data_IF_005429969857
#
_entry.id   IF_005429969857
#
_cell.length_a   1.000
_cell.length_b   1.000
_cell.length_c   1.000
_cell.angle_alpha   90.00
_cell.angle_beta   90.00
_cell.angle_gamma   90.00
#
_symmetry.space_group_name_H-M   'P 1'
#
loop_
_entity.id
_entity.type
_entity.pdbx_description
1 polymer ?
#
# COMPACT_ATOMS: atom_id res chain seq x y z
N UNK A 1 -26.10 44.67 16.86
CA UNK A 1 -26.61 44.17 15.50
C UNK A 1 -25.32 42.79 15.18
N UNK A 2 -26.45 41.59 15.16
CA UNK A 2 -26.01 40.35 15.35
C UNK A 2 -26.36 39.71 14.22
N UNK A 3 -25.10 39.67 13.79
CA UNK A 3 -25.19 38.84 12.10
C UNK A 3 -25.17 37.58 12.51
N UNK A 4 -25.97 36.81 11.98
CA UNK A 4 -26.66 35.41 11.92
C UNK A 4 -25.46 34.54 10.95
N UNK A 5 -25.12 33.35 11.89
CA UNK A 5 -24.38 31.91 11.05
C UNK A 5 -25.62 31.52 9.87
N UNK A 6 -25.23 31.63 9.20
CA UNK A 6 -26.40 30.51 8.21
C UNK A 6 -25.65 29.28 7.82
N UNK A 7 -26.11 28.33 8.75
CA UNK A 7 -25.73 26.86 8.85
C UNK A 7 -26.36 26.17 7.70
N UNK A 8 -26.69 26.46 6.17
CA UNK A 8 -26.26 25.55 5.04
C UNK A 8 -26.06 24.19 5.45
N UNK A 9 -26.42 23.18 6.38
CA UNK A 9 -26.12 21.97 5.77
C UNK A 9 -26.08 21.30 4.30
N UNK A 10 -24.89 20.73 4.12
CA UNK A 10 -24.92 20.04 3.03
C UNK A 10 -26.14 18.88 2.88
N UNK A 11 -26.65 19.15 1.47
CA UNK A 11 -27.55 17.49 1.59
C UNK A 11 -27.13 16.51 1.44
N UNK A 12 -27.64 15.20 2.19
CA UNK A 12 -26.80 14.05 2.78
C UNK A 12 -27.02 13.24 0.58
N UNK A 13 -25.77 12.89 0.59
CA UNK A 13 -25.28 12.00 -0.57
C UNK A 13 -26.42 11.87 -1.79
N UNK A 14 -26.43 12.66 -2.63
CA UNK A 14 -26.64 12.48 -4.37
C UNK A 14 -26.01 10.83 -4.55
N UNK A 15 -27.02 9.87 -4.96
CA UNK A 15 -25.85 8.51 -5.38
C UNK A 15 -25.25 9.42 -6.11
N UNK A 16 -24.05 9.16 -6.54
CA UNK A 16 -23.33 9.54 -7.86
C UNK A 16 -23.42 9.00 -9.10
N UNK A 17 -24.17 9.44 -10.16
CA UNK A 17 -24.37 8.89 -11.17
C UNK A 17 -23.20 8.73 -12.00
N UNK A 18 -23.35 6.62 -12.04
CA UNK A 18 -22.24 6.59 -12.72
C UNK A 18 -21.84 6.85 -13.86
N UNK A 19 -21.12 6.61 -14.76
CA UNK A 19 -20.54 7.48 -15.82
C UNK A 19 -20.50 6.58 -16.88
N UNK A 20 -20.60 7.61 -18.15
CA UNK A 20 -21.05 7.02 -18.84
C UNK A 20 -19.66 6.71 -20.30
N UNK A 21 -20.03 5.87 -20.90
CA UNK A 21 -18.68 6.60 -21.60
C UNK A 21 -18.11 7.81 -22.53
N UNK A 22 -18.76 8.38 -22.73
CA UNK A 22 -18.63 10.12 -23.33
C UNK A 22 -18.08 10.72 -21.94
N UNK A 23 -18.28 10.40 -20.72
CA UNK A 23 -17.69 10.99 -19.59
C UNK A 23 -16.23 9.98 -19.49
N UNK A 24 -15.68 9.18 -20.08
CA UNK A 24 -14.66 8.68 -19.99
C UNK A 24 -13.43 9.58 -20.35
N UNK A 25 -12.28 9.98 -19.52
CA UNK A 25 -11.09 10.97 -19.98
C UNK A 25 -10.72 10.24 -21.73
N UNK A 26 -10.35 8.90 -21.74
CA UNK A 26 -9.80 8.35 -22.58
C UNK A 26 -11.07 8.79 -24.36
N UNK A 27 -12.04 8.79 -23.90
CA UNK A 27 -13.39 9.52 -24.98
C UNK A 27 -12.77 9.84 -25.65
N UNK A 28 -11.88 11.41 -25.43
CA UNK A 28 -11.14 12.69 -25.84
C UNK A 28 -10.02 11.83 -27.30
N UNK A 29 -9.46 10.36 -27.30
CA UNK A 29 -8.31 9.97 -27.70
C UNK A 29 -9.14 8.51 -28.71
N UNK A 30 -10.55 8.31 -28.11
CA UNK A 30 -10.84 6.87 -28.96
C UNK A 30 -12.24 7.32 -29.51
N UNK A 31 -13.03 8.14 -28.86
CA UNK A 31 -14.81 8.09 -29.09
C UNK A 31 -14.99 9.52 -29.84
N UNK A 32 -14.16 10.43 -30.46
CA UNK A 32 -14.10 11.37 -31.02
C UNK A 32 -13.46 11.62 -32.18
N UNK A 33 -14.29 12.38 -33.27
CA UNK A 33 -14.45 11.97 -34.57
C UNK A 33 -13.36 12.91 -35.58
N UNK A 34 -12.48 13.51 -34.72
CA UNK A 34 -11.63 14.39 -34.63
C UNK A 34 -9.97 13.71 -36.00
N UNK A 35 -9.46 14.59 -35.98
CA UNK A 35 -7.54 14.25 -36.70
C UNK A 35 -6.71 13.22 -35.64
N UNK A 36 -7.01 14.23 -34.27
CA UNK A 36 -6.64 13.91 -33.01
C UNK A 36 -6.60 11.83 -32.66
N UNK A 37 -8.12 11.64 -32.75
CA UNK A 37 -8.82 10.44 -32.58
C UNK A 37 -8.44 9.55 -33.32
N UNK A 38 -8.22 9.99 -34.69
CA UNK A 38 -7.88 8.99 -35.69
C UNK A 38 -6.65 8.55 -35.66
N UNK A 39 -5.94 9.72 -35.34
CA UNK A 39 -4.22 9.20 -35.07
C UNK A 39 -3.96 8.40 -34.27
N UNK A 40 -4.56 8.38 -32.55
CA UNK A 40 -4.37 7.84 -31.87
C UNK A 40 -5.33 6.17 -31.95
N UNK A 41 -6.00 6.36 -32.57
CA UNK A 41 -6.85 4.74 -33.34
C UNK A 41 -5.77 4.27 -34.19
N UNK A 42 -5.15 5.00 -35.03
CA UNK A 42 -4.18 4.21 -36.04
C UNK A 42 -3.29 3.89 -35.00
N UNK A 43 -2.29 4.65 -34.18
CA UNK A 43 -1.51 3.83 -33.12
C UNK A 43 -1.46 2.98 -32.62
N UNK A 44 -3.22 2.67 -31.84
CA UNK A 44 -3.23 2.00 -30.90
C UNK A 44 -3.88 0.78 -32.36
N UNK A 45 -3.86 0.73 -33.01
CA UNK A 45 -4.00 -0.24 -34.07
C UNK A 45 -2.08 -0.77 -34.19
N UNK A 46 -1.44 -0.11 -34.67
CA UNK A 46 -0.33 -0.72 -34.28
C UNK A 46 0.53 -1.00 -33.45
N UNK A 47 -0.30 -1.58 -32.45
CA UNK A 47 0.22 -1.86 -31.25
C UNK A 47 -0.70 -3.42 -31.21
N UNK A 48 -1.33 -3.55 -32.20
CA UNK A 48 -2.37 -4.83 -32.06
C UNK A 48 -3.80 -4.79 -32.24
N UNK A 49 -4.00 -3.79 -31.19
CA UNK A 49 -5.76 -3.63 -30.96
C UNK A 49 -6.65 -2.82 -31.91
N UNK A 50 -7.56 -3.52 -31.67
CA UNK A 50 -9.04 -3.60 -32.45
C UNK A 50 -9.50 -2.37 -31.72
N UNK A 51 -10.86 -1.34 -32.44
CA UNK A 51 -11.59 -0.43 -31.91
C UNK A 51 -12.51 -1.42 -30.64
N UNK A 52 -12.47 -2.52 -31.16
CA UNK A 52 -13.63 -3.17 -30.15
C UNK A 52 -12.74 -3.46 -28.49
N UNK A 53 -11.36 -3.62 -28.55
CA UNK A 53 -10.78 -3.56 -27.02
C UNK A 53 -11.14 -2.25 -26.46
N UNK A 54 -10.76 -1.18 -27.18
CA UNK A 54 -10.70 0.36 -26.54
C UNK A 54 -12.09 1.31 -25.99
N UNK A 55 -13.23 1.01 -27.61
CA UNK A 55 -13.69 1.85 -27.91
C UNK A 55 -15.20 1.80 -26.63
N UNK A 56 -15.04 2.58 -25.84
CA UNK A 56 -16.23 2.79 -24.81
C UNK A 56 -15.78 2.10 -23.66
N UNK A 57 -14.75 1.69 -23.24
CA UNK A 57 -14.44 1.28 -22.34
C UNK A 57 -12.85 2.12 -21.56
N UNK A 58 -13.07 2.06 -20.03
CA UNK A 58 -12.30 2.81 -19.46
C UNK A 58 -10.74 2.68 -19.82
N UNK A 59 -10.02 3.00 -19.87
CA UNK A 59 -8.89 2.82 -20.13
C UNK A 59 -7.79 2.66 -18.71
N UNK A 60 -7.04 1.88 -18.37
CA UNK A 60 -6.67 1.28 -17.01
C UNK A 60 -4.96 1.49 -16.92
N UNK A 61 -4.23 2.44 -16.37
CA UNK A 61 -3.18 2.68 -16.23
C UNK A 61 -2.29 1.83 -15.15
N UNK A 62 -1.57 0.59 -15.66
CA UNK A 62 -1.05 0.06 -14.97
C UNK A 62 0.38 0.46 -14.47
N UNK A 63 0.31 1.46 -13.37
CA UNK A 63 2.32 2.15 -13.10
C UNK A 63 2.66 0.73 -12.19
N UNK A 64 3.62 0.01 -13.35
CA UNK A 64 4.29 -0.60 -12.73
C UNK A 64 5.75 -0.40 -12.41
N UNK A 65 6.05 -0.92 -10.72
CA UNK A 65 7.63 -0.32 -10.42
C UNK A 65 8.58 -1.69 -10.44
N UNK A 66 8.39 -2.79 -11.71
CA UNK A 66 9.20 -4.03 -11.74
C UNK A 66 10.53 -3.78 -12.25
N UNK A 67 11.10 -4.39 -11.54
CA UNK A 67 12.79 -4.45 -12.41
C UNK A 67 13.65 -5.39 -12.24
N UNK A 68 14.72 -6.28 -12.71
CA UNK A 68 15.44 -7.39 -12.36
C UNK A 68 16.35 -6.70 -11.08
N UNK A 69 16.70 -5.43 -10.69
CA UNK A 69 16.92 -4.73 -9.29
C UNK A 69 16.41 -4.63 -8.05
N UNK A 70 15.31 -4.92 -8.65
CA UNK A 70 14.47 -5.14 -7.21
C UNK A 70 14.06 -6.30 -6.74
N UNK A 71 13.78 -6.78 -6.00
CA UNK A 71 13.61 -8.36 -5.72
C UNK A 71 12.17 -8.33 -4.99
N UNK A 72 11.73 -6.64 -4.36
CA UNK A 72 10.64 -6.98 -3.55
C UNK A 72 9.88 -6.58 -4.73
N UNK A 73 10.11 -6.53 -5.92
CA UNK A 73 9.40 -6.40 -7.25
C UNK A 73 9.34 -7.01 -8.60
N UNK A 74 10.45 -8.05 -8.23
CA UNK A 74 10.38 -8.99 -9.40
C UNK A 74 9.62 -9.87 -9.75
N UNK A 75 8.54 -10.36 -8.85
CA UNK A 75 7.39 -10.93 -9.67
C UNK A 75 6.60 -10.17 -9.96
N UNK A 76 6.27 -8.52 -10.37
CA UNK A 76 5.30 -8.20 -11.10
C UNK A 76 5.56 -7.79 -12.12
N UNK A 77 6.24 -8.29 -13.06
CA UNK A 77 6.14 -8.53 -14.76
C UNK A 77 4.50 -9.44 -14.44
N UNK A 78 4.73 -10.21 -13.95
CA UNK A 78 3.98 -11.35 -14.03
C UNK A 78 2.55 -11.15 -13.49
N UNK A 79 2.70 -10.54 -12.19
CA UNK A 79 1.22 -9.78 -11.67
C UNK A 79 0.84 -9.00 -12.78
N UNK A 80 1.70 -7.97 -13.49
CA UNK A 80 0.84 -6.90 -14.57
C UNK A 80 0.26 -7.75 -15.25
N UNK A 81 0.29 -8.99 -15.88
CA UNK A 81 -0.63 -10.15 -16.74
C UNK A 81 -1.75 -10.67 -15.70
N UNK A 82 -1.71 -10.76 -14.67
CA UNK A 82 -2.93 -10.85 -13.96
C UNK A 82 -3.96 -9.73 -13.59
N UNK A 83 -2.96 -9.10 -13.21
CA UNK A 83 -3.93 -7.16 -13.46
C UNK A 83 -4.37 -7.23 -14.98
N UNK A 84 -4.21 -6.94 -15.88
CA UNK A 84 -4.69 -6.94 -17.03
C UNK A 84 -5.94 -7.98 -17.41
N UNK A 85 -5.18 -9.35 -16.98
CA UNK A 85 -6.36 -10.16 -16.86
C UNK A 85 -7.65 -9.84 -16.11
N UNK A 86 -7.93 -9.11 -15.18
CA UNK A 86 -8.91 -8.59 -14.28
C UNK A 86 -9.61 -7.74 -15.20
N UNK A 87 -8.58 -6.59 -15.75
CA UNK A 87 -9.40 -5.77 -16.15
C UNK A 87 -9.93 -6.05 -17.63
N UNK A 88 -9.67 -6.94 -18.09
CA UNK A 88 -10.13 -7.57 -19.50
C UNK A 88 -11.44 -8.04 -19.10
N UNK A 89 -11.69 -9.02 -18.46
CA UNK A 89 -12.55 -9.21 -17.50
C UNK A 89 -13.62 -8.66 -17.13
N UNK A 90 -13.57 -8.14 -16.75
CA UNK A 90 -13.99 -6.23 -16.22
C UNK A 90 -14.89 -5.52 -17.37
N UNK A 91 -14.43 -5.68 -18.58
CA UNK A 91 -14.63 -4.48 -20.06
C UNK A 91 -13.61 -3.24 -19.79
N UNK A 92 -12.92 -3.79 -19.26
CA UNK A 92 -11.39 -2.61 -19.50
C UNK A 92 -10.53 -2.60 -20.32
N UNK A 93 -9.51 -1.42 -20.62
CA UNK A 93 -8.42 -1.62 -21.75
C UNK A 93 -7.23 -1.28 -20.62
N UNK A 94 -6.33 -2.22 -20.39
CA UNK A 94 -5.05 -2.21 -19.54
C UNK A 94 -4.17 -1.51 -20.54
N UNK A 95 -3.39 -0.95 -19.97
CA UNK A 95 -1.95 0.02 -20.39
C UNK A 95 -1.15 0.14 -19.12
N UNK A 96 0.14 -1.03 -19.31
CA UNK A 96 1.07 -1.14 -18.55
C UNK A 96 1.79 0.48 -18.77
N UNK A 97 2.66 0.87 -18.04
CA UNK A 97 3.53 2.03 -17.76
C UNK A 97 4.32 1.70 -16.94
N UNK A 98 5.81 1.27 -17.43
CA UNK A 98 6.38 1.47 -16.17
C UNK A 98 7.09 2.59 -15.76
N UNK A 99 7.06 2.71 -14.23
CA UNK A 99 7.79 3.76 -13.44
C UNK A 99 9.00 3.61 -12.62
N UNK A 100 9.81 4.30 -12.04
CA UNK A 100 10.93 4.14 -11.24
C UNK A 100 10.65 3.39 -10.21
N UNK A 101 11.79 2.33 -10.40
CA UNK A 101 11.97 1.13 -9.21
C UNK A 101 12.82 2.03 -8.06
N UNK A 102 12.68 1.79 -6.89
CA UNK A 102 12.98 2.39 -5.83
C UNK A 102 13.37 1.08 -4.86
N UNK A 103 14.83 0.38 -5.22
CA UNK A 103 15.35 -0.84 -4.88
C UNK A 103 15.98 -1.04 -2.92
N UNK A 104 15.12 -0.51 -2.12
CA UNK A 104 16.24 0.08 -0.93
C UNK A 104 16.96 -1.34 -0.79
N UNK A 105 17.19 -2.33 -0.76
CA UNK A 105 18.57 -3.15 -0.71
C UNK A 105 20.20 -2.84 -1.53
N UNK A 106 19.06 -2.02 -2.91
CA UNK A 106 20.71 -1.94 -3.55
C UNK A 106 20.85 0.14 -3.78
N UNK A 107 19.62 0.50 -3.88
CA UNK A 107 19.95 2.13 -4.44
C UNK A 107 19.97 2.37 -2.85
N UNK A 108 21.49 3.51 -3.52
CA UNK A 108 22.29 4.42 -2.01
C UNK A 108 22.39 5.71 -2.41
N UNK A 109 22.79 6.55 -1.61
CA UNK A 109 22.98 6.32 -0.40
C UNK A 109 21.47 5.92 -0.11
N UNK A 110 20.31 6.33 -0.01
CA UNK A 110 19.15 5.82 0.21
C UNK A 110 18.00 5.62 -0.70
N UNK A 111 16.85 5.58 -1.08
CA UNK A 111 16.09 5.52 -1.84
C UNK A 111 14.88 6.59 -1.21
N UNK A 112 14.99 6.85 -0.41
CA UNK A 112 14.05 8.61 0.00
C UNK A 112 14.92 9.54 -0.56
N UNK A 113 15.59 9.68 -1.38
CA UNK A 113 15.79 10.93 -1.98
C UNK A 113 15.25 11.17 -3.31
N UNK A 114 14.94 9.82 -3.36
CA UNK A 114 13.95 9.24 -4.83
C UNK A 114 12.19 9.39 -4.92
N UNK A 115 12.00 9.57 -3.66
CA UNK A 115 11.04 9.28 -2.99
C UNK A 115 9.79 10.21 -4.18
N UNK A 116 10.13 11.68 -4.35
CA UNK A 116 9.12 12.45 -4.30
C UNK A 116 9.34 12.43 -6.23
N UNK A 117 10.57 11.98 -7.02
CA UNK A 117 10.86 11.98 -8.16
C UNK A 117 9.90 10.60 -8.27
N UNK A 118 9.48 9.76 -7.92
CA UNK A 118 8.98 8.85 -8.74
C UNK A 118 7.32 9.25 -8.52
N UNK A 119 7.07 9.79 -7.36
CA UNK A 119 5.74 10.53 -6.59
C UNK A 119 5.23 11.56 -7.98
N UNK A 120 6.49 12.26 -8.27
CA UNK A 120 6.28 13.36 -9.95
C UNK A 120 6.10 12.26 -11.26
N UNK A 121 6.65 11.57 -11.10
CA UNK A 121 6.63 10.45 -12.37
C UNK A 121 5.20 10.43 -12.58
N UNK A 122 4.88 9.77 -11.36
CA UNK A 122 2.87 9.14 -11.64
C UNK A 122 2.47 9.87 -11.47
N UNK A 123 2.30 11.42 -11.31
CA UNK A 123 1.21 12.42 -11.50
C UNK A 123 1.44 12.82 -12.81
N UNK A 124 2.63 12.73 -13.43
CA UNK A 124 3.16 13.19 -14.81
C UNK A 124 2.24 11.92 -15.89
N UNK A 125 2.29 10.50 -15.36
CA UNK A 125 2.31 9.79 -16.04
C UNK A 125 0.76 9.74 -16.39
N UNK A 126 0.10 9.94 -15.06
CA UNK A 126 -1.55 9.91 -14.54
C UNK A 126 -1.78 11.19 -15.77
N UNK A 127 -1.21 12.09 -15.44
CA UNK A 127 -1.93 13.54 -16.45
C UNK A 127 -1.57 13.76 -17.98
N UNK A 128 -0.50 12.92 -18.70
CA UNK A 128 0.01 13.44 -19.89
C UNK A 128 -1.36 12.36 -20.58
N UNK A 129 -1.22 11.13 -19.75
CA UNK A 129 -1.92 10.33 -20.77
C UNK A 129 -3.21 10.14 -20.24
N UNK A 130 -4.52 9.91 -21.27
CA UNK A 130 -5.84 9.85 -20.99
C UNK A 130 -6.09 9.02 -19.87
N UNK A 131 -5.81 8.39 -19.10
CA UNK A 131 -5.76 7.36 -18.52
C UNK A 131 -7.63 7.29 -17.43
N UNK A 132 -8.30 6.79 -17.76
CA UNK A 132 -9.54 7.03 -16.66
C UNK A 132 -9.31 6.16 -15.73
N UNK A 133 -8.12 5.43 -15.40
CA UNK A 133 -8.25 5.37 -13.81
C UNK A 133 -6.25 4.77 -13.73
N UNK A 134 -6.20 3.95 -12.63
CA UNK A 134 -4.97 3.20 -12.15
C UNK A 134 -4.79 2.02 -11.28
N UNK A 135 -3.88 1.18 -11.85
CA UNK A 135 -3.55 0.33 -10.63
C UNK A 135 -2.17 0.72 -10.26
N UNK A 136 -1.66 0.87 -9.10
CA UNK A 136 -0.15 1.14 -8.88
C UNK A 136 0.23 0.03 -8.35
N UNK A 137 1.32 -0.19 -8.87
CA UNK A 137 1.89 -1.74 -8.55
C UNK A 137 3.21 -1.09 -7.40
N UNK A 138 3.40 -1.37 -6.50
CA UNK A 138 4.50 -1.40 -5.36
C UNK A 138 4.74 -2.08 -4.22
N UNK A 139 5.40 -1.50 -3.27
CA UNK A 139 5.72 -2.45 -1.92
C UNK A 139 6.69 -2.49 -1.49
N UNK A 140 8.14 -1.76 -2.17
CA UNK A 140 9.48 -1.18 -1.28
C UNK A 140 9.05 -0.32 -0.53
N UNK A 141 10.27 0.05 0.30
CA UNK A 141 10.17 1.07 1.50
C UNK A 141 9.44 2.05 1.16
N UNK A 142 9.78 2.72 0.07
CA UNK A 142 9.66 4.06 -0.90
C UNK A 142 8.71 4.27 -2.25
N UNK A 143 8.53 3.06 -2.52
CA UNK A 143 7.66 2.95 -3.74
C UNK A 143 6.31 2.91 -3.56
N UNK A 144 5.58 2.01 -2.39
CA UNK A 144 4.66 2.92 -1.85
C UNK A 144 3.65 3.90 -1.85
N UNK A 145 4.94 4.99 -0.50
CA UNK A 145 3.80 6.20 -0.65
C UNK A 145 4.48 7.00 -1.49
N UNK A 146 5.50 7.12 -2.55
CA UNK A 146 5.80 7.53 -3.67
C UNK A 146 4.54 7.24 -4.70
N UNK A 147 3.85 6.56 -5.05
CA UNK A 147 2.75 6.15 -5.77
C UNK A 147 1.50 6.33 -5.82
N UNK A 148 1.18 6.88 -3.99
CA UNK A 148 -0.13 7.28 -3.44
C UNK A 148 -0.03 8.29 -3.33
N UNK A 149 0.88 9.49 -3.25
CA UNK A 149 1.76 10.39 -3.86
C UNK A 149 0.71 10.85 -4.73
N UNK A 150 1.46 10.54 -5.77
CA UNK A 150 1.48 11.01 -7.54
C UNK A 150 -0.17 10.72 -7.28
N UNK A 151 -0.71 9.56 -7.49
CA UNK A 151 -2.47 9.36 -7.35
C UNK A 151 -3.04 10.18 -6.53
N UNK A 152 -2.75 10.89 -5.58
CA UNK A 152 -3.57 11.75 -4.90
C UNK A 152 -3.02 12.80 -5.08
N UNK A 153 -2.30 13.48 -6.06
CA UNK A 153 -2.01 14.58 -6.21
C UNK A 153 -3.16 14.92 -7.57
N UNK A 154 -3.01 13.52 -8.63
CA UNK A 154 -3.84 13.80 -9.96
C UNK A 154 -4.57 13.49 -9.47
N UNK A 155 -5.95 12.73 -8.36
CA UNK A 155 -6.81 12.83 -8.33
C UNK A 155 -7.30 11.55 -8.94
N UNK A 156 -7.09 10.76 -9.96
CA UNK A 156 -8.42 10.02 -10.71
C UNK A 156 -8.33 8.25 -9.93
N UNK A 157 -9.63 7.88 -10.48
CA UNK A 157 -9.90 6.58 -9.78
C UNK A 157 -8.57 5.69 -9.61
N UNK A 158 -8.13 5.27 -8.81
CA UNK A 158 -6.35 4.52 -8.53
C UNK A 158 -6.72 3.50 -6.85
N UNK A 159 -6.40 2.54 -7.46
CA UNK A 159 -6.24 1.50 -6.20
C UNK A 159 -4.82 0.90 -6.48
N UNK A 160 -4.61 0.48 -5.15
CA UNK A 160 -2.71 -0.15 -4.90
C UNK A 160 -3.05 -1.58 -4.80
N UNK A 161 -2.21 -2.17 -5.35
CA UNK A 161 -1.64 -3.51 -5.22
C UNK A 161 -0.08 -3.48 -4.80
N UNK A 162 -0.24 -4.63 -3.42
CA UNK A 162 0.81 -4.16 -2.94
C UNK A 162 1.64 -5.77 -3.33
N UNK A 163 3.14 -5.64 -3.08
CA UNK A 163 4.21 -6.53 -3.29
C UNK A 163 3.44 -7.68 -2.79
N UNK A 164 3.80 -7.84 -1.21
CA UNK A 164 3.68 -8.72 -0.19
C UNK A 164 4.78 -9.11 -0.05
N UNK A 165 4.96 -9.71 1.66
CA UNK A 165 5.98 -10.34 1.87
C UNK A 165 6.67 -11.41 1.25
N UNK A 166 8.25 -11.38 1.58
CA UNK A 166 8.75 -12.51 0.99
C UNK A 166 8.75 -13.40 2.21
N UNK A 167 8.73 -14.93 1.93
CA UNK A 167 8.44 -16.06 2.55
C UNK A 167 9.50 -15.97 3.86
N UNK A 168 9.40 -16.64 4.74
CA UNK A 168 10.43 -16.32 5.80
C UNK A 168 11.33 -17.81 5.87
N UNK A 169 12.80 -16.83 5.96
CA UNK A 169 13.84 -17.81 5.92
C UNK A 169 13.92 -18.55 6.65
N UNK A 170 15.04 -19.63 6.11
CA UNK A 170 15.10 -20.57 6.98
C UNK A 170 16.90 -21.55 6.65
N UNK A 171 16.82 -21.62 7.56
CA UNK A 171 18.89 -22.51 7.71
C UNK A 171 18.33 -23.13 8.91
N UNK A 172 18.75 -24.15 8.35
CA UNK A 172 18.67 -25.34 9.29
C UNK A 172 17.71 -26.13 10.32
N UNK A 173 16.35 -25.62 9.88
CA UNK A 173 15.13 -25.59 10.47
C UNK A 173 15.11 -24.24 11.70
N UNK A 174 16.11 -23.48 11.37
CA UNK A 174 15.49 -22.06 12.07
C UNK A 174 15.23 -20.92 11.46
N UNK A 175 14.03 -20.28 11.82
CA UNK A 175 13.53 -19.55 11.23
C UNK A 175 14.35 -18.61 10.86
N UNK A 176 15.00 -17.00 9.94
CA UNK A 176 15.28 -16.43 9.62
C UNK A 176 14.28 -15.14 9.14
N UNK A 177 14.86 -14.06 9.79
CA UNK A 177 14.01 -12.40 9.15
C UNK A 177 15.32 -12.02 8.68
N UNK A 178 14.99 -11.00 7.29
CA UNK A 178 15.68 -10.52 6.79
C UNK A 178 16.32 -9.19 7.03
N UNK A 179 15.58 -8.58 7.89
CA UNK A 179 15.82 -7.49 9.08
C UNK A 179 16.44 -7.71 10.55
N UNK A 180 16.39 -8.59 10.99
CA UNK A 180 16.56 -9.12 12.40
C UNK A 180 18.07 -9.69 12.30
N UNK A 181 17.95 -10.81 11.88
CA UNK A 181 19.41 -11.88 11.49
C UNK A 181 20.29 -11.60 11.23
N UNK A 182 20.15 -10.74 10.30
CA UNK A 182 21.47 -10.80 9.65
C UNK A 182 22.48 -9.61 9.93
N UNK A 183 21.95 -9.02 11.01
CA UNK A 183 23.09 -8.42 11.91
C UNK A 183 23.80 -9.18 12.61
N UNK A 184 22.96 -10.42 13.50
CA UNK A 184 23.07 -11.45 14.50
C UNK A 184 24.79 -12.49 14.10
N UNK A 185 24.07 -12.55 12.92
CA UNK A 185 24.95 -13.62 11.77
C UNK A 185 26.00 -13.12 11.52
N UNK A 186 26.25 -11.38 11.48
CA UNK A 186 27.38 -10.96 11.07
C UNK A 186 28.44 -10.05 12.00
N UNK A 187 27.63 -10.55 13.61
CA UNK A 187 28.61 -10.19 14.23
C UNK A 187 29.13 -11.45 14.42
N UNK A 188 28.61 -12.45 14.61
CA UNK A 188 28.79 -14.12 14.57
C UNK A 188 30.07 -14.68 13.86
N UNK A 189 30.11 -14.23 12.15
CA UNK A 189 31.04 -13.88 11.21
C UNK A 189 32.40 -13.19 11.53
N UNK A 190 31.97 -12.08 12.07
CA UNK A 190 33.71 -11.17 12.54
C UNK A 190 33.83 -11.87 13.47
N UNK A 191 33.63 -12.02 14.62
CA UNK A 191 34.10 -12.99 15.93
C UNK A 191 34.85 -14.14 15.66
N UNK A 192 34.62 -14.63 14.28
CA UNK A 192 35.20 -15.82 13.89
C UNK A 192 34.25 -17.17 14.31
N UNK A 193 33.38 -17.18 14.20
CA UNK A 193 32.58 -18.25 14.50
C UNK A 193 32.06 -18.85 13.52
N UNK A 194 31.80 -18.21 12.83
CA UNK A 194 30.95 -18.95 11.30
C UNK A 194 32.03 -19.33 10.20
N UNK A 195 31.93 -20.91 9.45
CA UNK A 195 32.97 -20.69 8.60
C UNK A 195 32.05 -19.86 7.57
N UNK A 196 32.85 -19.92 6.06
CA UNK A 196 32.30 -19.24 4.65
C UNK A 196 31.57 -20.37 4.37
N UNK A 197 31.59 -21.60 4.56
CA UNK A 197 30.55 -22.23 4.01
C UNK A 197 29.40 -22.56 4.73
N UNK A 198 29.18 -22.14 6.25
CA UNK A 198 28.14 -21.71 7.33
C UNK A 198 27.44 -20.18 6.72
N UNK A 199 28.39 -19.56 6.36
CA UNK A 199 27.94 -18.08 5.88
C UNK A 199 27.31 -18.01 4.57
N UNK A 200 27.56 -18.40 3.65
CA UNK A 200 26.83 -19.02 2.39
C UNK A 200 25.24 -19.65 2.40
N UNK A 201 25.52 -20.55 3.20
CA UNK A 201 24.15 -21.38 3.66
C UNK A 201 22.88 -20.39 4.51
N UNK A 202 23.22 -19.50 5.14
CA UNK A 202 22.76 -18.16 5.55
C UNK A 202 22.27 -17.34 4.50
N UNK A 203 22.84 -16.73 4.11
CA UNK A 203 22.88 -15.84 2.68
C UNK A 203 21.61 -16.65 1.75
N UNK A 204 21.82 -17.97 1.71
CA UNK A 204 20.87 -18.50 0.58
C UNK A 204 19.67 -18.69 1.42
N UNK A 205 19.61 -18.94 2.79
CA UNK A 205 18.21 -19.62 3.50
C UNK A 205 17.35 -18.26 4.20
N UNK A 206 18.05 -16.92 4.31
CA UNK A 206 17.25 -15.82 4.40
C UNK A 206 16.53 -14.95 3.53
N UNK A 207 16.64 -15.39 1.87
CA UNK A 207 15.82 -14.75 1.07
C UNK A 207 15.44 -15.31 0.27
N UNK A 208 14.09 -16.22 0.33
CA UNK A 208 14.04 -17.50 -0.20
C UNK A 208 13.13 -17.09 -1.43
N UNK A 209 12.43 -16.12 -1.33
CA UNK A 209 11.68 -15.65 -2.30
C UNK A 209 11.20 -13.96 -2.34
N UNK A 210 10.99 -13.90 -3.91
CA UNK A 210 10.79 -12.43 -3.96
C UNK A 210 9.68 -12.06 -3.34
N UNK A 211 9.47 -10.51 -3.14
CA UNK A 211 8.78 -10.02 -2.06
C UNK A 211 9.23 -8.41 -1.60
N UNK A 212 8.64 -7.69 -0.82
CA UNK A 212 9.22 -6.86 0.36
C UNK A 212 10.10 -7.66 1.97
N UNK A 213 10.59 -7.14 2.72
CA UNK A 213 11.04 -7.92 3.83
C UNK A 213 10.08 -8.56 4.61
N UNK A 214 10.29 -9.66 4.91
CA UNK A 214 9.38 -10.68 6.02
C UNK A 214 8.92 -10.43 7.36
N UNK A 215 9.92 -8.70 7.57
CA UNK A 215 9.86 -8.50 9.11
C UNK A 215 8.59 -7.05 9.14
N UNK A 216 8.35 -6.51 10.16
CA UNK A 216 7.75 -5.16 9.99
C UNK A 216 8.15 -4.41 9.99
N UNK A 217 9.26 -3.97 8.72
CA UNK A 217 9.84 -3.45 8.24
C UNK A 217 8.73 -1.77 7.65
N UNK A 218 9.61 -0.88 6.92
CA UNK A 218 8.81 -0.10 6.26
C UNK A 218 8.35 -0.13 5.12
N UNK A 219 8.41 -1.24 4.52
CA UNK A 219 7.48 -1.72 3.28
C UNK A 219 6.19 -2.47 3.64
N UNK A 220 6.48 -3.85 4.60
CA UNK A 220 5.01 -4.26 5.46
C UNK A 220 4.39 -3.54 6.37
N UNK A 221 4.84 -2.51 6.88
CA UNK A 221 3.97 -1.06 7.77
C UNK A 221 3.72 -0.54 6.63
N UNK A 222 4.13 -0.07 5.50
CA UNK A 222 3.53 1.19 4.47
C UNK A 222 2.66 -0.11 3.62
N UNK A 223 2.54 -0.74 3.18
CA UNK A 223 1.35 -1.61 2.49
C UNK A 223 0.54 -1.87 3.38
N UNK A 224 0.57 -2.50 4.69
CA UNK A 224 -0.52 -1.85 5.98
C UNK A 224 -1.10 -1.04 6.19
N UNK A 225 -0.30 0.33 5.98
CA UNK A 225 -1.35 1.32 5.97
C UNK A 225 -1.95 1.89 5.04
N UNK A 226 -1.57 1.54 3.69
CA UNK A 226 -2.43 1.91 2.99
C UNK A 226 -3.99 1.01 2.64
N UNK A 227 -3.90 -0.42 3.23
CA UNK A 227 -4.98 -1.08 3.29
C UNK A 227 -5.96 -0.31 4.32
N UNK A 228 -5.22 0.12 5.67
CA UNK A 228 -5.77 0.99 6.63
C UNK A 228 -6.76 2.01 6.12
N UNK A 229 -5.68 2.91 5.28
CA UNK A 229 -6.26 3.63 4.66
C UNK A 229 -7.55 3.62 3.03
N UNK A 230 -8.12 2.62 2.91
CA UNK A 230 -9.08 1.89 2.18
C UNK A 230 -8.49 2.03 0.76
N UNK A 231 -7.31 1.99 0.27
CA UNK A 231 -6.51 1.97 -1.07
C UNK A 231 -6.20 1.28 -1.64
N UNK A 232 -6.12 -0.21 -1.43
CA UNK A 232 -6.12 -1.56 -1.55
C UNK A 232 -7.41 -2.29 -1.10
N UNK A 233 -7.54 -3.45 -1.69
CA UNK A 233 -8.51 -4.91 -1.29
C UNK A 233 -8.60 -5.12 -0.32
N UNK A 234 -9.11 -5.36 0.63
CA UNK A 234 -9.06 -5.95 2.01
C UNK A 234 -8.47 -6.96 1.85
N UNK A 235 -7.19 -7.42 3.07
CA UNK A 235 -6.04 -8.91 3.00
C UNK A 235 -4.88 -8.29 1.84
N UNK A 236 -5.15 -7.57 1.30
CA UNK A 236 -3.55 -7.58 0.19
C UNK A 236 -2.31 -7.51 0.50
N UNK A 237 -2.36 -6.56 1.46
CA UNK A 237 -1.38 -6.17 2.53
C UNK A 237 -0.42 -7.37 2.88
N UNK A 238 -1.23 -8.24 3.70
CA UNK A 238 -0.72 -9.70 4.29
C UNK A 238 -0.52 -10.93 3.39
N UNK A 239 -0.62 -10.73 1.86
CA UNK A 239 -0.65 -12.22 1.23
C UNK A 239 0.87 -11.87 0.72
N UNK A 240 1.43 -13.10 1.13
CA UNK A 240 2.84 -13.36 0.56
C UNK A 240 3.16 -13.27 -0.46
N UNK A 241 4.19 -12.58 -1.34
CA UNK A 241 4.14 -12.73 -3.09
C UNK A 241 4.04 -14.13 -3.80
N UNK A 242 4.61 -15.00 -2.84
CA UNK A 242 4.83 -16.47 -3.54
C UNK A 242 3.17 -17.61 -3.14
N UNK A 243 2.53 -16.72 -2.80
CA UNK A 243 1.29 -17.17 -2.54
C UNK A 243 0.58 -17.08 -3.95
N UNK A 244 -0.64 -18.49 -4.10
CA UNK A 244 -1.28 -18.01 -4.98
C UNK A 244 -2.79 -17.39 -4.99
N UNK A 245 -2.85 -17.07 -3.62
CA UNK A 245 -3.90 -15.75 -3.30
C UNK A 245 -3.12 -14.58 -4.18
N UNK A 246 -2.27 -14.35 -3.67
CA UNK A 246 -1.70 -12.71 -4.88
C UNK A 246 -1.68 -12.81 -5.68
N UNK A 247 -1.91 -14.24 -7.17
CA UNK A 247 -2.46 -13.65 -8.37
C UNK A 247 -3.99 -13.62 -8.35
N UNK A 248 -4.40 -14.23 -7.36
CA UNK A 248 -5.84 -13.93 -7.28
C UNK A 248 -6.50 -12.69 -6.85
N UNK A 249 -5.60 -11.86 -5.94
CA UNK A 249 -5.70 -10.77 -5.58
C UNK A 249 -5.55 -9.55 -6.89
N UNK A 250 -4.45 -9.94 -7.46
CA UNK A 250 -3.60 -9.01 -8.83
C UNK A 250 -4.83 -8.97 -10.08
N UNK A 251 -5.67 -10.44 -10.07
CA UNK A 251 -6.53 -10.08 -10.82
C UNK A 251 -8.18 -9.33 -10.46
N UNK A 252 -8.30 -9.71 -9.06
CA UNK A 252 -9.46 -8.78 -8.19
C UNK A 252 -9.26 -7.26 -8.41
N UNK A 253 -7.87 -7.12 -8.06
CA UNK A 253 -7.83 -5.47 -8.05
C UNK A 253 -7.68 -5.31 -9.79
N UNK A 254 -7.46 -5.84 -10.82
CA UNK A 254 -7.92 -5.64 -11.90
C UNK A 254 -9.09 -5.39 -12.31
N UNK A 255 -10.16 -6.12 -11.84
CA UNK A 255 -11.63 -6.01 -11.95
C UNK A 255 -11.88 -4.62 -11.09
N UNK A 256 -11.51 -4.31 -9.81
CA UNK A 256 -12.19 -3.44 -9.15
C UNK A 256 -11.80 -2.50 -10.03
N UNK A 257 -10.05 -2.60 -10.68
CA UNK A 257 -10.28 -0.87 -11.21
C UNK A 257 -10.87 -0.38 -12.28
N UNK A 258 -11.51 -1.37 -12.78
CA UNK A 258 -12.77 -0.71 -13.58
C UNK A 258 -13.95 -0.20 -13.22
N UNK A 259 -14.49 -0.86 -12.17
CA UNK A 259 -15.68 -0.62 -11.23
C UNK A 259 -15.22 1.42 -10.97
N UNK A 260 -14.14 1.26 -10.05
CA UNK A 260 -14.40 2.78 -9.47
C UNK A 260 -13.87 3.76 -10.25
N UNK A 261 -13.57 3.23 -11.85
CA UNK A 261 -13.88 4.19 -12.96
C UNK A 261 -15.45 4.69 -12.71
N UNK A 262 -16.18 3.34 -13.02
CA UNK A 262 -17.59 3.81 -13.55
C UNK A 262 -18.03 4.27 -12.35
N UNK A 263 -18.01 4.62 -11.16
CA UNK A 263 -18.10 4.77 -9.58
C UNK A 263 -17.47 6.03 -9.55
N UNK A 264 -16.80 7.11 -10.36
CA UNK A 264 -15.67 7.71 -10.05
C UNK A 264 -14.92 7.88 -9.24
N UNK A 265 -14.86 7.24 -8.18
CA UNK A 265 -14.59 7.01 -6.84
C UNK A 265 -12.82 7.13 -6.94
N UNK A 266 -12.67 8.50 -6.37
CA UNK A 266 -11.43 8.71 -6.41
C UNK A 266 -10.24 9.15 -4.71
N UNK A 267 -8.92 8.71 -5.15
CA UNK A 267 -8.26 8.63 -4.06
C UNK A 267 -9.01 9.91 -2.57
N UNK A 268 -9.27 11.00 -3.04
CA UNK A 268 -10.14 12.33 -1.82
C UNK A 268 -11.41 11.73 -1.64
N UNK A 269 -11.79 11.23 -2.43
CA UNK A 269 -13.15 10.66 -1.60
C UNK A 269 -13.07 9.70 -0.34
N UNK A 270 -12.09 8.81 -0.78
CA UNK A 270 -11.88 7.92 0.53
C UNK A 270 -10.32 8.33 1.95
N UNK A 271 -9.52 9.31 1.33
CA UNK A 271 -8.72 9.91 2.56
C UNK A 271 -8.89 10.96 2.47
N UNK A 272 -9.31 10.65 4.31
CA UNK A 272 -10.15 11.61 4.74
C UNK A 272 -9.21 11.27 6.42
N UNK A 273 -9.56 12.47 7.10
CA UNK A 273 -8.56 12.89 8.23
C UNK A 273 -9.02 11.36 9.19
N UNK A 274 -10.00 10.54 9.11
CA UNK A 274 -10.66 9.46 9.69
C UNK A 274 -9.99 8.47 9.41
N UNK A 275 -9.46 8.35 8.03
CA UNK A 275 -8.66 7.44 6.83
C UNK A 275 -7.50 7.26 7.60
N UNK A 276 -6.84 8.63 7.95
CA UNK A 276 -5.53 8.74 8.12
C UNK A 276 -5.36 8.34 9.88
N UNK A 277 -6.53 8.37 10.58
CA UNK A 277 -6.53 8.20 12.11
C UNK A 277 -6.26 6.37 11.46
N UNK A 278 -7.22 5.59 11.33
CA UNK A 278 -7.22 4.26 10.84
C UNK A 278 -5.72 3.82 10.72
N UNK A 279 -5.33 4.33 9.43
CA UNK A 279 -3.87 4.04 9.25
C UNK A 279 -2.48 3.96 10.61
N UNK A 280 -2.67 5.56 11.08
CA UNK A 280 -2.04 5.46 11.76
C UNK A 280 -2.11 4.47 13.41
N UNK A 281 -3.13 4.07 14.08
CA UNK A 281 -3.92 3.33 14.96
C UNK A 281 -3.59 2.16 14.33
N UNK A 282 -3.56 1.67 13.35
CA UNK A 282 -2.74 0.31 12.72
C UNK A 282 -1.71 -0.18 12.44
N UNK A 283 -0.93 1.25 12.00
CA UNK A 283 0.35 1.33 12.22
C UNK A 283 0.44 0.73 13.69
N UNK A 284 0.60 1.98 14.77
CA UNK A 284 0.53 1.74 16.15
C UNK A 284 0.74 0.08 16.77
N UNK A 285 -0.82 -0.01 16.35
CA UNK A 285 -0.97 -1.79 16.97
C UNK A 285 -0.19 -2.95 16.45
N UNK A 286 0.84 -2.29 14.67
CA UNK A 286 1.46 -3.22 14.49
C UNK A 286 2.96 -3.33 14.98
N UNK A 287 3.37 -2.11 15.57
CA UNK A 287 4.51 -2.21 15.91
C UNK A 287 5.35 -1.66 14.89
N UNK A 288 4.70 -0.94 13.62
CA UNK A 288 5.07 -0.11 12.61
C UNK A 288 6.70 0.48 12.69
N UNK A 289 7.18 1.06 11.40
CA UNK A 289 8.56 1.88 11.47
C UNK A 289 7.99 2.82 11.75
N UNK A 290 8.74 3.90 12.38
CA UNK A 290 8.77 5.47 12.66
C UNK A 290 9.21 6.42 11.27
N UNK A 291 9.68 5.66 9.95
CA UNK A 291 9.17 6.28 8.52
C UNK A 291 7.66 6.52 8.02
N UNK A 292 6.87 5.45 8.93
CA UNK A 292 5.46 5.51 8.28
C UNK A 292 4.92 6.76 8.58
N UNK A 293 5.25 7.89 9.51
CA UNK A 293 4.92 9.22 9.98
C UNK A 293 5.57 10.15 8.76
N UNK A 294 6.80 9.91 8.18
CA UNK A 294 7.01 11.03 7.47
C UNK A 294 6.29 10.97 5.99
N UNK A 295 5.93 9.38 5.79
CA UNK A 295 5.02 9.27 4.92
C UNK A 295 3.67 9.89 4.56
N UNK A 296 2.85 9.40 5.89
CA UNK A 296 1.69 9.34 6.43
C UNK A 296 1.51 11.02 6.48
N UNK A 297 2.18 11.78 6.71
CA UNK A 297 2.37 12.91 6.45
C UNK A 297 2.60 13.58 5.21
N UNK A 298 3.23 12.97 4.29
CA UNK A 298 3.68 13.62 3.30
C UNK A 298 2.33 13.20 2.32
N UNK A 299 1.73 12.00 2.58
CA UNK A 299 0.38 11.86 1.86
C UNK A 299 -0.99 12.95 1.85
N UNK A 300 -0.72 12.84 3.94
CA UNK A 300 -2.18 13.84 3.92
C UNK A 300 -2.11 15.24 3.45
N UNK A 301 -1.09 15.98 3.64
CA UNK A 301 -0.61 17.47 2.97
C UNK A 301 -1.25 17.24 1.53
N UNK A 302 -0.90 16.15 0.74
CA UNK A 302 -1.30 16.20 -0.88
C UNK A 302 -3.07 15.99 -0.72
N UNK A 303 -3.55 15.79 0.40
CA UNK A 303 -5.20 15.82 0.55
C UNK A 303 -5.68 16.74 1.38
N UNK A 304 -4.69 17.77 1.56
CA UNK A 304 -4.99 18.88 2.32
C UNK A 304 -5.56 18.88 4.09
N UNK A 305 -5.28 17.59 4.28
CA UNK A 305 -5.00 17.48 5.51
C UNK A 305 -3.98 17.73 6.61
N UNK A 306 -4.33 18.28 7.58
CA UNK A 306 -3.54 18.60 8.60
C UNK A 306 -3.07 17.49 9.41
N UNK A 307 -2.16 16.75 9.01
CA UNK A 307 -1.53 15.90 9.92
C UNK A 307 0.16 16.23 11.17
N UNK A 308 -0.05 16.08 12.24
CA UNK A 308 0.47 16.48 13.33
C UNK A 308 1.62 15.23 13.18
N UNK A 309 2.75 15.68 14.23
CA UNK A 309 2.87 14.53 14.89
C UNK A 309 2.67 14.50 16.51
N UNK A 310 1.56 15.38 17.12
CA UNK A 310 0.48 15.49 18.32
C UNK A 310 -0.67 14.63 18.28
N UNK A 311 -0.89 14.49 17.01
CA UNK A 311 -1.69 13.51 16.69
C UNK A 311 -1.33 11.75 16.44
N UNK A 312 -0.20 11.69 16.20
CA UNK A 312 0.06 10.58 16.53
C UNK A 312 0.53 10.38 17.43
N UNK A 313 1.27 11.05 18.77
CA UNK A 313 1.24 10.72 20.05
C UNK A 313 0.05 10.78 20.61
N UNK A 314 -0.93 10.98 20.18
CA UNK A 314 -2.56 11.18 20.98
C UNK A 314 -3.24 9.77 20.71
N UNK A 315 -3.25 9.52 19.16
CA UNK A 315 -3.49 7.68 18.70
C UNK A 315 -2.52 6.34 19.62
N UNK A 316 -1.34 6.94 19.92
CA UNK A 316 -0.31 6.18 20.28
C UNK A 316 -0.70 5.99 21.49
N UNK A 317 -1.14 6.71 22.51
CA UNK A 317 -1.35 6.80 24.44
C UNK A 317 -2.53 6.03 24.21
N UNK A 318 -3.20 5.33 23.32
CA UNK A 318 -4.92 4.18 23.28
C UNK A 318 -4.61 3.16 22.37
N UNK A 319 -3.80 3.26 21.87
CA UNK A 319 -3.53 2.09 20.89
C UNK A 319 -2.30 1.14 21.36
N UNK A 320 -2.67 -0.21 21.64
CA UNK A 320 -2.02 -1.40 22.20
C UNK A 320 -0.88 -2.23 21.01
N UNK A 321 -0.08 -1.95 20.91
CA UNK A 321 0.59 -3.21 20.27
C UNK A 321 0.23 -4.09 20.35
N UNK A 322 -0.24 -5.31 19.55
CA UNK A 322 -0.79 -6.52 19.46
C UNK A 322 -0.19 -7.51 18.30
N UNK A 323 0.74 -6.81 17.15
CA UNK A 323 1.41 -7.90 16.66
C UNK A 323 2.83 -8.08 17.17
N UNK A 324 2.51 -9.72 17.55
CA UNK A 324 4.07 -10.23 18.03
C UNK A 324 5.03 -10.53 16.94
N UNK A 325 5.26 -9.78 15.87
CA UNK A 325 6.34 -9.52 14.50
C UNK A 325 7.43 -8.98 14.62
N UNK A 326 8.20 -9.52 14.44
CA UNK A 326 9.98 -8.83 14.39
C UNK A 326 9.78 -7.67 13.80
N UNK A 327 10.53 -6.52 14.60
CA UNK A 327 11.68 -6.57 15.25
C UNK A 327 10.97 -6.10 16.86
N UNK A 328 9.74 -5.63 16.58
CA UNK A 328 8.48 -5.70 18.29
C UNK A 328 8.69 -7.24 19.10
N UNK A 329 8.46 -8.19 18.33
CA UNK A 329 7.93 -9.44 18.44
C UNK A 329 8.66 -10.65 17.98
N UNK A 330 8.09 -11.78 18.11
CA UNK A 330 9.33 -13.02 17.53
C UNK A 330 8.42 -13.73 16.47
N UNK A 331 7.36 -13.39 15.60
CA UNK A 331 7.18 -14.37 14.44
C UNK A 331 7.30 -13.49 13.31
N UNK A 332 6.77 -13.49 12.25
CA UNK A 332 7.40 -12.97 10.62
C UNK A 332 5.58 -12.52 9.97
N UNK A 333 5.89 -12.25 8.84
CA UNK A 333 4.92 -11.65 8.17
C UNK A 333 4.18 -13.08 7.63
N UNK A 334 4.93 -14.14 7.41
CA UNK A 334 3.95 -15.38 7.00
C UNK A 334 2.83 -16.05 8.03
N UNK A 335 3.73 -16.07 9.09
CA UNK A 335 3.10 -16.64 10.63
C UNK A 335 1.64 -15.23 10.72
N UNK A 336 2.09 -14.23 10.55
CA UNK A 336 1.17 -13.00 10.83
C UNK A 336 0.05 -12.95 9.87
N UNK A 337 0.23 -13.20 8.34
CA UNK A 337 -0.95 -13.83 7.49
C UNK A 337 -1.45 -14.85 7.62
N UNK A 338 -0.74 -16.34 8.00
CA UNK A 338 -1.69 -17.38 8.64
C UNK A 338 -2.36 -17.57 10.18
N UNK A 339 -2.30 -16.42 11.10
CA UNK A 339 -2.92 -15.79 11.89
C UNK A 339 -3.94 -15.30 11.87
N UNK A 340 -4.49 -14.57 10.34
CA UNK A 340 -5.70 -13.82 10.05
C UNK A 340 -5.32 -12.67 9.70
N UNK A 341 -3.67 -12.00 9.42
CA UNK A 341 -3.75 -11.23 8.87
C UNK A 341 -3.93 -10.07 9.18
N UNK A 342 -3.82 -8.68 8.40
CA UNK A 342 -4.29 -7.41 8.90
C UNK A 342 -5.69 -7.23 9.09
N UNK A 343 -6.75 -7.54 8.26
CA UNK A 343 -7.76 -7.79 8.88
C UNK A 343 -8.38 -8.55 10.01
N UNK A 344 -7.98 -9.19 10.32
CA UNK A 344 -8.26 -10.01 11.85
C UNK A 344 -7.34 -9.08 13.37
N UNK A 345 -6.21 -8.26 12.73
CA UNK A 345 -5.35 -7.27 13.39
C UNK A 345 -6.15 -6.45 13.75
N UNK A 346 -7.11 -6.00 12.48
CA UNK A 346 -8.06 -4.68 12.65
C UNK A 346 -9.23 -4.85 13.28
N UNK A 347 -9.65 -6.04 13.26
CA UNK A 347 -11.16 -6.55 13.79
C UNK A 347 -10.64 -6.67 15.35
N UNK A 348 -9.50 -7.07 16.16
CA UNK A 348 -9.40 -6.88 17.41
C UNK A 348 -9.14 -5.42 17.84
N UNK A 349 -8.86 -4.19 17.47
CA UNK A 349 -9.20 -3.06 17.34
C UNK A 349 -9.68 -2.25 16.72
N UNK A 350 -11.29 -2.79 16.68
CA UNK A 350 -12.15 -2.25 15.75
C UNK A 350 -12.64 -0.78 16.34
N UNK A 351 -12.98 -1.37 17.88
CA UNK A 351 -13.67 0.42 18.62
C UNK A 351 -12.77 1.38 18.75
N UNK A 352 -11.49 1.24 18.25
CA UNK A 352 -10.05 2.42 17.91
C UNK A 352 -10.57 2.50 16.63
N UNK A 353 -10.50 2.15 15.38
CA UNK A 353 -11.57 2.72 13.88
C UNK A 353 -12.61 3.61 13.44
N UNK A 354 -12.76 4.24 13.01
CA UNK A 354 -13.72 4.50 12.37
C UNK A 354 -14.15 3.40 11.32
N UNK A 355 -15.06 2.76 11.57
CA UNK A 355 -15.67 1.84 10.67
C UNK A 355 -16.20 2.55 9.80
N UNK A 356 -16.90 3.32 9.16
CA UNK A 356 -17.54 3.82 7.99
C UNK A 356 -16.43 4.48 7.12
N UNK A 357 -15.24 4.79 7.39
CA UNK A 357 -14.28 5.03 6.45
C UNK A 357 -14.21 4.38 5.41
N UNK A 358 -14.83 4.72 4.04
CA UNK A 358 -14.58 4.23 2.58
C UNK A 358 -13.58 3.51 2.12
N UNK A 359 -13.64 2.72 1.42
CA UNK A 359 -12.75 1.94 1.02
C UNK A 359 -12.24 1.96 -0.79
N UNK A 360 -11.50 1.34 -1.32
CA UNK A 360 -11.71 1.22 -3.06
C UNK A 360 -12.35 0.08 -3.16
N UNK A 361 -12.64 -0.86 -2.22
CA UNK A 361 -13.11 -1.88 -2.39
C UNK A 361 -14.85 -2.05 -2.34
N UNK A 362 -15.25 -0.91 -2.32
CA UNK A 362 -16.74 -0.72 -2.15
C UNK A 362 -17.50 -0.95 -0.99
N UNK A 363 -16.59 -1.07 0.11
CA UNK A 363 -17.37 -1.66 1.11
C UNK A 363 -16.64 -0.56 2.05
N UNK A 364 -16.84 -0.17 3.41
CA UNK A 364 -16.62 0.39 4.88
C UNK A 364 -15.67 -0.50 5.16
N UNK A 365 -14.64 -0.01 6.17
CA UNK A 365 -13.48 -0.57 6.88
C UNK A 365 -14.34 -1.29 7.92
N UNK A 366 -15.19 -1.28 8.99
CA UNK A 366 -15.86 -2.37 9.52
C UNK A 366 -16.35 -3.16 9.13
N UNK A 367 -17.32 -2.86 7.39
CA UNK A 367 -18.05 -3.94 6.90
C UNK A 367 -16.72 -4.94 6.23
N UNK A 368 -15.32 -4.35 5.76
CA UNK A 368 -14.29 -5.09 5.55
C UNK A 368 -13.67 -5.75 6.31
N UNK A 369 -13.52 -5.41 7.77
CA UNK A 369 -13.20 -6.77 8.82
C UNK A 369 -14.26 -7.40 9.59
N UNK A 370 -15.21 -7.10 9.22
CA UNK A 370 -16.43 -8.02 9.83
C UNK A 370 -16.10 -9.69 9.52
N UNK A 371 -16.18 -10.16 10.47
CA UNK A 371 -16.33 -12.16 10.37
C UNK A 371 -14.54 -12.51 10.39
N UNK A 372 -13.48 -11.56 10.45
CA UNK A 372 -12.14 -11.84 10.31
C UNK A 372 -11.61 -12.08 11.83
N UNK A 373 -11.44 -13.86 11.58
CA UNK A 373 -10.83 -14.06 12.78
C UNK A 373 -9.77 -14.57 13.06
N UNK A 374 -8.79 -14.40 14.12
CA UNK A 374 -7.49 -14.57 14.44
C UNK A 374 -7.58 -16.18 14.64
N UNK A 375 -6.84 -16.59 13.96
CA UNK A 375 -6.80 -18.05 14.01
C UNK A 375 -5.18 -18.49 15.10
N UNK A 376 -4.30 -17.25 15.46
CA UNK A 376 -3.39 -17.50 15.95
C UNK A 376 -3.00 -16.30 17.29
N UNK A 377 -3.26 -16.70 18.46
CA UNK A 377 -3.71 -15.55 19.48
C UNK A 377 -1.76 -15.30 20.00
N UNK A 378 -1.00 -16.26 19.55
CA UNK A 378 0.53 -15.74 20.01
C UNK A 378 0.97 -15.19 19.10
N UNK A 379 0.46 -15.09 17.96
CA UNK A 379 1.34 -14.08 16.82
C UNK A 379 0.31 -12.90 16.45
N UNK A 380 -0.70 -12.86 16.91
CA UNK A 380 -1.99 -11.65 16.60
C UNK A 380 -2.34 -11.59 18.06
N UNK A 381 -1.77 -10.89 19.41
CA UNK A 381 -2.21 -10.75 20.76
C UNK A 381 -3.73 -10.45 21.11
N UNK A 382 -4.41 -11.28 21.88
CA UNK A 382 -5.25 -10.51 22.26
C UNK A 382 -5.13 -9.30 22.86
N UNK A 383 -5.85 -7.98 23.88
CA UNK A 383 -5.45 -6.94 24.14
C UNK A 383 -4.97 -6.89 25.59
N UNK A 384 -5.12 -7.91 26.56
CA UNK A 384 -4.96 -8.15 27.77
C UNK A 384 -3.67 -8.72 27.67
N UNK A 385 -2.94 -9.35 26.81
CA UNK A 385 -1.72 -9.76 26.05
C UNK A 385 -0.61 -8.73 25.51
N UNK A 386 -1.28 -7.75 24.96
CA UNK A 386 -0.38 -7.01 24.25
C UNK A 386 1.59 -6.61 24.50
N UNK A 387 1.97 -6.82 23.64
CA UNK A 387 3.07 -7.00 23.82
C UNK A 387 3.74 -5.06 24.93
N UNK A 388 2.97 -4.15 24.33
CA UNK A 388 3.11 -3.00 25.14
C UNK A 388 1.94 -2.38 25.07
N UNK A 389 0.86 -2.13 26.09
CA UNK A 389 -0.12 -1.94 25.99
C UNK A 389 -0.82 -0.45 25.81
N UNK A 390 0.22 0.22 25.42
CA UNK A 390 0.04 1.47 24.37
C UNK A 390 1.06 2.40 24.54
N UNK A 391 1.54 3.61 23.42
CA UNK A 391 2.69 4.30 23.28
C UNK A 391 3.67 3.30 22.40
N UNK A 392 3.46 2.69 21.81
CA UNK A 392 4.32 1.79 20.89
C UNK A 392 5.21 2.87 19.87
N UNK A 393 4.62 3.75 20.21
CA UNK A 393 5.66 4.95 19.36
C UNK A 393 5.33 6.24 20.21
N UNK A 394 6.72 6.97 20.31
CA UNK A 394 6.58 8.23 21.36
C UNK A 394 6.86 9.34 20.60
N UNK A 395 6.17 10.86 20.84
CA UNK A 395 6.95 11.83 19.94
C UNK A 395 7.64 12.65 21.63
N UNK A 396 9.05 12.78 21.19
CA UNK A 396 9.87 13.44 22.50
C UNK A 396 9.84 14.82 22.03
N UNK A 397 9.64 15.72 22.64
CA UNK A 397 9.92 17.27 22.79
C UNK A 397 11.23 17.91 24.02
N UNK A 398 11.82 18.66 23.27
CA UNK A 398 12.98 19.19 24.01
C UNK A 398 13.57 20.31 23.18
N UNK A 399 14.98 21.04 23.75
CA UNK A 399 15.97 21.60 23.15
C UNK A 399 16.77 21.59 21.99
N UNK A 400 16.64 20.03 21.75
CA UNK A 400 17.36 19.32 20.78
C UNK A 400 16.78 19.11 19.43
N UNK A 401 15.08 18.89 19.70
CA UNK A 401 14.02 18.52 18.51
C UNK A 401 12.60 19.67 19.37
N UNK A 402 12.97 20.93 19.27
CA UNK A 402 11.62 21.28 19.53
C UNK A 402 10.46 21.21 19.03
N UNK A 403 10.40 20.89 17.77
CA UNK A 403 8.88 20.53 16.80
C UNK A 403 8.89 19.23 16.99
N UNK A 404 9.70 18.19 17.84
CA UNK A 404 9.19 16.68 18.33
C UNK A 404 10.36 15.88 17.10
N UNK A 405 10.94 15.38 18.11
CA UNK A 405 11.04 13.40 17.21
C UNK A 405 10.56 12.59 17.93
N UNK A 406 10.78 11.43 16.98
CA UNK A 406 9.85 10.33 17.01
C UNK A 406 10.74 8.90 17.48
N UNK A 407 10.24 8.52 19.01
CA UNK A 407 10.98 6.91 19.19
C UNK A 407 10.47 5.95 18.96
N UNK A 408 10.58 4.51 18.71
CA UNK A 408 9.86 3.44 18.69
C UNK A 408 10.88 2.98 20.06
N UNK A 409 10.18 2.80 21.20
CA UNK A 409 10.23 1.66 22.31
C UNK A 409 10.47 0.51 22.04
N UNK A 410 11.77 0.22 22.25
CA UNK A 410 12.23 -1.28 21.87
C UNK A 410 11.35 -2.48 23.06
#
# INVERSE_FOLDING_TARGET
MTASRDDRAAPPGSASRRKRPEDLRSHRWYGASDMRAFGHRSRTAQMGYSRRDYLGKPVIAIINTWSDINPCHAHFRQRAEEVKRGIWEAGGFPVEMPALTLSEPFQKPTTMLYRNLLAMETEELLRSYPADGAVLMGGCDKTTPALLMGAISMNLPALFLPAGPMLRGDWRGQFLGSGSDVWKFWAEKRAGNLSETTWEEIENGIARSHGHCMTMGTASTMTSAVEALGMTLPGAASIPAADSRHARMATETGRRAVDIVWDDLKPRDILTADSFDNAITTVLALGGSTNALVHLIAMARRCGIPLTLDRFDELSRRTPLIANVRPAGKYLMEDFFYAGGLRALMARISDLLDGNARTVGGRTIGAAIDGADVFNDDVILPRERALVASGSLAVLRGNLAPDGAVIKPA
#
